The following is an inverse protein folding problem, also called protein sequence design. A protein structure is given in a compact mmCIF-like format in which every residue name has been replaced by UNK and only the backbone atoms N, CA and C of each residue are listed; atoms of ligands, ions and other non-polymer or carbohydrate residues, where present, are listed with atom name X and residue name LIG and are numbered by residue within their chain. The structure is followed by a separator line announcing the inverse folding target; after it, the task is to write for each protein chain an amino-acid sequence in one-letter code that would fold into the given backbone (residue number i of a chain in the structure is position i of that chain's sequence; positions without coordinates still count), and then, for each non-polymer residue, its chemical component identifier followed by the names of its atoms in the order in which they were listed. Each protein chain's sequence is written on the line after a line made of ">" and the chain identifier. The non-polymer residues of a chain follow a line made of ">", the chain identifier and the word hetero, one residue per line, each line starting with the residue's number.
data_IF_814666396019
#
_entry.id   IF_814666396019
#
_cell.length_a   1.000
_cell.length_b   1.000
_cell.length_c   1.000
_cell.angle_alpha   90.00
_cell.angle_beta   90.00
_cell.angle_gamma   90.00
#
_symmetry.space_group_name_H-M   'P 1'
#
loop_
_entity.id
_entity.type
_entity.pdbx_description
1 polymer ?
#
# COMPACT_ATOMS: atom_id res chain seq x y z
N UNK A 1 26.57 37.41 1.09
CA UNK A 1 25.25 37.27 0.15
C UNK A 1 24.15 36.45 0.73
N UNK A 2 22.67 36.94 1.23
CA UNK A 2 21.85 36.27 2.12
C UNK A 2 20.82 35.43 0.85
N UNK A 3 20.54 34.15 1.53
CA UNK A 3 19.75 32.96 1.08
C UNK A 3 18.50 33.45 -0.04
N UNK A 4 18.11 34.86 0.80
CA UNK A 4 16.81 35.36 0.20
C UNK A 4 17.11 35.76 -1.04
N UNK A 5 18.15 36.56 -1.38
CA UNK A 5 18.51 36.95 -3.01
C UNK A 5 18.60 36.02 -3.82
N UNK A 6 18.25 34.85 -3.18
CA UNK A 6 18.68 33.10 -4.33
C UNK A 6 16.81 32.78 -4.46
N UNK A 7 15.78 33.30 -3.45
CA UNK A 7 14.59 32.47 -4.00
C UNK A 7 13.83 33.53 -4.42
N UNK A 8 13.88 34.94 -4.46
CA UNK A 8 13.17 35.82 -5.26
C UNK A 8 13.26 35.58 -6.77
N UNK A 9 13.97 34.95 -7.77
CA UNK A 9 14.52 35.03 -9.00
C UNK A 9 13.89 33.84 -10.14
N UNK A 10 12.32 33.50 -9.37
CA UNK A 10 11.63 32.74 -10.29
C UNK A 10 10.12 33.00 -10.41
N UNK A 11 10.22 33.75 -11.89
CA UNK A 11 8.87 33.62 -12.70
C UNK A 11 9.04 35.39 -13.21
N UNK A 12 10.08 35.36 -14.20
CA UNK A 12 10.50 36.54 -15.18
C UNK A 12 8.85 36.17 -15.82
N UNK A 13 8.95 37.88 -16.05
CA UNK A 13 7.20 38.36 -16.90
C UNK A 13 7.04 37.54 -18.36
N UNK A 14 8.73 37.86 -18.67
CA UNK A 14 8.92 37.24 -20.24
C UNK A 14 8.10 35.90 -20.39
N UNK A 15 8.51 34.80 -19.42
CA UNK A 15 7.33 33.31 -20.01
C UNK A 15 6.08 33.90 -20.20
N UNK A 16 5.37 34.80 -19.33
CA UNK A 16 3.37 34.66 -19.44
C UNK A 16 3.57 35.66 -21.23
N UNK A 17 4.50 36.56 -21.16
CA UNK A 17 4.27 37.22 -22.48
C UNK A 17 4.28 36.08 -23.39
N UNK A 18 5.41 35.38 -23.73
CA UNK A 18 5.50 34.82 -25.32
C UNK A 18 4.21 33.37 -24.78
N UNK A 19 3.73 32.94 -24.35
CA UNK A 19 2.56 32.21 -23.78
C UNK A 19 1.30 33.14 -24.43
N UNK A 20 0.90 34.10 -23.92
CA UNK A 20 0.30 35.01 -24.31
C UNK A 20 0.28 35.44 -25.94
N UNK A 21 1.38 35.56 -26.20
CA UNK A 21 1.39 36.34 -27.55
C UNK A 21 1.23 34.73 -28.75
N UNK A 22 1.81 33.45 -28.23
CA UNK A 22 1.38 32.44 -29.20
C UNK A 22 -0.11 32.20 -29.17
N UNK A 23 -0.53 32.49 -28.05
CA UNK A 23 -2.41 32.28 -28.33
C UNK A 23 -3.00 33.12 -28.98
N UNK A 24 -2.59 34.34 -29.27
CA UNK A 24 -3.40 35.50 -29.70
C UNK A 24 -2.44 35.10 -31.63
N UNK A 25 -1.64 34.35 -31.94
CA UNK A 25 -1.50 34.31 -33.32
C UNK A 25 -2.38 33.08 -34.03
N UNK A 26 -2.55 31.88 -33.41
CA UNK A 26 -3.82 31.32 -33.49
C UNK A 26 -4.70 31.53 -34.42
N UNK A 27 -4.83 31.16 -35.72
CA UNK A 27 -5.68 31.31 -36.35
C UNK A 27 -7.56 30.56 -36.02
N UNK A 28 -8.39 30.79 -36.58
CA UNK A 28 -9.58 30.20 -36.27
C UNK A 28 -9.62 28.75 -36.33
N UNK A 29 -9.23 28.24 -37.31
CA UNK A 29 -9.05 26.87 -38.11
C UNK A 29 -7.84 25.56 -37.01
N UNK A 30 -6.87 26.59 -36.59
CA UNK A 30 -5.50 25.76 -36.04
C UNK A 30 -6.22 25.34 -34.43
N UNK A 31 -7.41 26.28 -33.57
CA UNK A 31 -8.31 26.18 -32.88
C UNK A 31 -9.06 25.06 -33.04
N UNK A 32 -9.61 25.09 -33.95
CA UNK A 32 -10.72 24.09 -34.71
C UNK A 32 -10.12 22.78 -34.45
N UNK A 33 -8.90 22.47 -35.52
CA UNK A 33 -7.57 21.72 -35.39
C UNK A 33 -7.71 21.09 -33.86
N UNK A 34 -7.16 21.10 -32.94
CA UNK A 34 -6.93 21.56 -31.41
C UNK A 34 -7.92 21.16 -30.98
N UNK A 35 -8.92 21.68 -30.71
CA UNK A 35 -10.51 20.87 -30.42
C UNK A 35 -10.94 19.34 -31.38
N UNK A 36 -10.64 19.24 -32.32
CA UNK A 36 -10.88 18.24 -32.97
C UNK A 36 -10.08 16.81 -32.16
N UNK A 37 -8.44 17.05 -32.53
CA UNK A 37 -7.78 16.54 -31.62
C UNK A 37 -7.77 15.99 -30.14
N UNK A 38 -7.90 16.45 -29.22
CA UNK A 38 -8.63 16.89 -28.38
C UNK A 38 -9.71 16.02 -27.81
N UNK A 39 -10.64 16.37 -28.39
CA UNK A 39 -11.81 15.35 -28.84
C UNK A 39 -11.74 13.69 -29.07
N UNK A 40 -11.01 13.72 -30.71
CA UNK A 40 -10.39 12.59 -30.52
C UNK A 40 -9.41 11.59 -29.54
N UNK A 41 -8.66 12.63 -28.61
CA UNK A 41 -7.86 11.60 -27.59
C UNK A 41 -8.55 11.96 -26.50
N UNK A 42 -9.80 12.02 -26.10
CA UNK A 42 -11.11 11.90 -25.19
C UNK A 42 -11.67 10.32 -25.70
N UNK A 43 -11.53 10.49 -27.23
CA UNK A 43 -12.62 9.20 -27.48
C UNK A 43 -11.68 8.01 -27.56
N UNK A 44 -10.48 8.20 -28.26
CA UNK A 44 -9.48 6.90 -27.91
C UNK A 44 -9.10 6.53 -26.58
N UNK A 45 -9.59 7.36 -25.35
CA UNK A 45 -9.62 6.73 -23.97
C UNK A 45 -10.64 6.48 -23.44
N UNK A 46 -12.18 6.27 -24.45
CA UNK A 46 -12.95 6.13 -23.94
C UNK A 46 -13.11 4.13 -24.39
N UNK A 47 -12.67 3.61 -24.86
CA UNK A 47 -12.67 2.09 -25.42
C UNK A 47 -12.23 1.35 -23.88
N UNK A 48 -13.12 0.40 -23.77
CA UNK A 48 -14.08 0.21 -22.35
C UNK A 48 -13.00 -0.35 -21.20
N UNK A 49 -13.18 -0.05 -20.53
CA UNK A 49 -12.34 -0.49 -19.28
C UNK A 49 -12.45 -2.04 -19.43
N UNK A 50 -11.48 -2.78 -19.67
CA UNK A 50 -11.52 -4.29 -19.42
C UNK A 50 -12.17 -3.91 -17.59
N UNK A 51 -13.72 -4.52 -17.33
CA UNK A 51 -13.69 -5.07 -16.47
C UNK A 51 -13.09 -5.94 -15.61
N UNK A 52 -12.24 -5.44 -14.89
CA UNK A 52 -11.45 -6.90 -13.94
C UNK A 52 -11.98 -7.78 -13.79
N UNK A 53 -12.58 -8.93 -13.98
CA UNK A 53 -13.24 -10.05 -13.62
C UNK A 53 -12.83 -10.25 -11.99
N UNK A 54 -13.28 -9.40 -11.41
CA UNK A 54 -13.16 -9.93 -10.06
C UNK A 54 -12.79 -11.31 -9.80
N UNK A 55 -11.92 -11.40 -8.87
CA UNK A 55 -11.84 -13.11 -8.29
C UNK A 55 -12.77 -13.77 -7.81
N UNK A 56 -13.43 -13.00 -7.55
CA UNK A 56 -15.20 -13.45 -7.26
C UNK A 56 -16.28 -13.85 -7.97
N UNK A 57 -16.14 -12.98 -9.32
CA UNK A 57 -17.00 -13.45 -10.50
C UNK A 57 -15.94 -14.89 -10.99
N UNK A 58 -15.16 -15.23 -10.93
CA UNK A 58 -14.52 -16.10 -11.45
C UNK A 58 -15.01 -17.53 -10.73
N UNK A 59 -15.07 -16.85 -9.41
CA UNK A 59 -15.10 -18.22 -8.20
C UNK A 59 -16.59 -18.45 -8.50
N UNK A 60 -17.73 -17.60 -8.86
CA UNK A 60 -19.12 -17.81 -8.92
C UNK A 60 -19.01 -18.62 -10.09
N UNK A 61 -18.42 -18.37 -11.16
CA UNK A 61 -18.79 -18.92 -12.42
C UNK A 61 -17.92 -20.56 -12.63
N UNK A 62 -17.06 -21.08 -11.59
CA UNK A 62 -16.85 -21.90 -11.07
C UNK A 62 -17.39 -22.83 -10.29
N UNK A 63 -18.06 -22.64 -9.71
CA UNK A 63 -19.52 -23.15 -8.55
C UNK A 63 -20.15 -23.21 -9.52
N UNK A 64 -20.92 -22.53 -10.84
CA UNK A 64 -22.05 -22.87 -11.25
C UNK A 64 -21.51 -23.90 -12.44
N UNK A 65 -20.71 -23.92 -13.01
CA UNK A 65 -19.93 -25.07 -13.65
C UNK A 65 -19.80 -26.00 -13.25
N UNK A 66 -19.81 -26.08 -11.85
CA UNK A 66 -19.51 -27.48 -10.90
C UNK A 66 -21.11 -28.07 -11.09
N UNK A 67 -21.84 -26.97 -10.36
CA UNK A 67 -22.98 -27.68 -10.40
C UNK A 67 -23.93 -27.79 -11.58
N UNK A 68 -23.75 -27.32 -12.38
CA UNK A 68 -24.09 -27.85 -14.07
C UNK A 68 -23.73 -28.97 -14.21
N UNK A 69 -21.97 -29.73 -13.93
CA UNK A 69 -21.73 -30.39 -14.38
C UNK A 69 -22.51 -32.00 -13.08
N UNK A 70 -22.50 -31.26 -12.09
CA UNK A 70 -23.09 -32.41 -11.38
C UNK A 70 -24.93 -32.58 -11.77
N UNK A 71 -25.38 -31.66 -11.92
CA UNK A 71 -26.79 -32.07 -12.23
C UNK A 71 -26.70 -32.64 -13.70
N UNK A 72 -25.65 -32.65 -14.30
CA UNK A 72 -26.10 -33.34 -15.45
C UNK A 72 -25.49 -34.75 -15.60
N UNK A 73 -25.45 -35.45 -13.89
CA UNK A 73 -24.99 -37.02 -13.98
C UNK A 73 -26.21 -37.30 -13.42
N UNK A 74 -26.88 -38.04 -13.65
CA UNK A 74 -28.20 -38.65 -12.46
C UNK A 74 -27.84 -39.72 -12.02
N UNK A 75 -26.68 -40.54 -11.85
CA UNK A 75 -25.74 -41.40 -11.29
C UNK A 75 -25.37 -40.95 -10.24
N UNK A 76 -25.06 -39.43 -9.98
CA UNK A 76 -24.60 -38.49 -8.64
C UNK A 76 -25.54 -38.09 -7.92
N UNK A 77 -26.76 -38.05 -8.39
CA UNK A 77 -28.11 -37.51 -7.60
C UNK A 77 -28.20 -38.10 -6.45
N UNK A 78 -28.08 -39.56 -6.56
CA UNK A 78 -27.93 -39.67 -4.63
C UNK A 78 -27.27 -40.06 -4.08
N UNK A 79 -25.78 -39.97 -4.47
CA UNK A 79 -24.81 -39.34 -3.71
C UNK A 79 -24.31 -37.73 -3.62
N UNK A 80 -25.39 -36.83 -3.48
CA UNK A 80 -25.56 -35.48 -3.34
C UNK A 80 -25.26 -35.44 -1.80
N UNK A 81 -25.66 -35.76 -0.79
CA UNK A 81 -25.40 -35.81 0.79
C UNK A 81 -24.04 -36.15 0.58
N UNK A 82 -23.49 -37.58 0.56
CA UNK A 82 -21.64 -37.75 0.14
C UNK A 82 -21.13 -36.34 0.00
N UNK A 83 -21.61 -36.22 -1.80
CA UNK A 83 -20.59 -35.03 -1.77
C UNK A 83 -20.39 -33.76 -0.86
N UNK A 84 -21.82 -33.65 -0.65
CA UNK A 84 -22.27 -32.10 0.52
C UNK A 84 -21.22 -32.17 1.56
N UNK A 85 -21.30 -33.89 2.01
CA UNK A 85 -20.82 -34.23 3.49
C UNK A 85 -19.03 -34.06 2.83
N UNK A 86 -18.88 -34.51 2.17
CA UNK A 86 -17.29 -34.23 1.82
C UNK A 86 -17.10 -32.89 1.27
N UNK A 87 -17.09 -31.94 0.44
CA UNK A 87 -17.29 -30.42 0.50
C UNK A 87 -17.09 -29.87 1.64
N UNK A 88 -18.12 -29.90 2.78
CA UNK A 88 -17.98 -29.66 4.45
C UNK A 88 -16.88 -29.91 4.87
N UNK A 89 -16.14 -31.39 5.01
CA UNK A 89 -15.24 -31.47 5.47
C UNK A 89 -13.89 -31.36 4.95
N UNK A 90 -13.89 -30.90 3.53
CA UNK A 90 -12.89 -30.50 2.35
C UNK A 90 -12.92 -28.75 3.28
N UNK A 91 -13.55 -28.09 3.34
CA UNK A 91 -13.70 -26.79 3.87
C UNK A 91 -13.14 -26.94 5.19
N UNK A 92 -13.71 -27.30 6.29
CA UNK A 92 -13.09 -27.34 7.50
C UNK A 92 -11.64 -27.83 7.55
N UNK A 93 -11.45 -29.15 7.13
CA UNK A 93 -10.03 -29.17 7.14
C UNK A 93 -8.83 -27.76 6.33
N UNK A 94 -9.50 -27.24 5.48
CA UNK A 94 -8.99 -25.95 4.89
C UNK A 94 -8.78 -24.98 6.04
N UNK A 95 -9.82 -24.63 6.96
CA UNK A 95 -9.87 -23.62 7.93
C UNK A 95 -9.17 -23.91 8.71
N UNK A 96 -8.92 -25.64 9.33
CA UNK A 96 -8.08 -25.72 10.51
C UNK A 96 -6.87 -25.48 9.50
N UNK A 97 -6.13 -25.81 8.35
CA UNK A 97 -4.90 -25.41 7.99
C UNK A 97 -4.48 -24.17 7.95
N UNK A 98 -5.41 -23.07 7.54
CA UNK A 98 -5.14 -21.97 7.42
C UNK A 98 -5.25 -20.83 9.09
N UNK A 99 -5.99 -21.54 9.92
CA UNK A 99 -5.91 -21.14 11.25
C UNK A 99 -4.64 -21.35 11.60
N UNK A 100 -4.04 -22.94 11.48
CA UNK A 100 -2.97 -23.57 12.44
C UNK A 100 -1.35 -22.53 11.13
N UNK A 101 -1.52 -22.08 9.92
CA UNK A 101 -0.38 -21.23 9.37
C UNK A 101 -0.90 -19.71 9.81
N UNK A 102 -1.59 -19.60 10.31
CA UNK A 102 -2.21 -18.02 10.99
C UNK A 102 -1.26 -17.92 12.37
N UNK A 103 -1.74 -18.83 12.95
CA UNK A 103 -0.62 -19.04 14.21
C UNK A 103 0.48 -19.62 14.21
N UNK A 104 1.29 -19.69 13.60
CA UNK A 104 2.40 -20.65 13.13
C UNK A 104 3.33 -19.04 12.56
N UNK A 105 2.69 -18.33 11.55
CA UNK A 105 3.09 -17.51 11.32
C UNK A 105 3.06 -15.98 12.27
N UNK A 106 2.28 -16.18 13.14
CA UNK A 106 2.38 -15.33 14.16
C UNK A 106 3.15 -15.29 14.73
N UNK A 107 3.75 -16.53 15.19
CA UNK A 107 4.92 -17.04 16.00
C UNK A 107 6.03 -16.38 15.36
N UNK A 108 6.30 -17.17 14.32
CA UNK A 108 7.59 -16.53 13.63
C UNK A 108 7.58 -14.85 13.20
N UNK A 109 6.71 -14.25 13.35
CA UNK A 109 6.90 -13.03 13.10
C UNK A 109 7.38 -12.28 14.75
N UNK A 110 6.82 -13.05 15.71
CA UNK A 110 6.98 -12.77 16.71
C UNK A 110 8.39 -12.41 17.27
N UNK A 111 9.35 -13.71 16.68
CA UNK A 111 10.49 -14.18 16.92
C UNK A 111 11.54 -13.16 16.37
N UNK A 112 11.28 -13.08 14.96
CA UNK A 112 11.65 -12.25 14.40
C UNK A 112 12.00 -10.67 14.66
N UNK A 113 10.89 -10.35 15.64
CA UNK A 113 10.56 -8.69 15.81
C UNK A 113 11.43 -8.80 17.50
N UNK A 114 11.71 -10.05 17.68
CA UNK A 114 12.03 -10.24 19.04
C UNK A 114 13.87 -10.00 18.78
N UNK A 115 14.52 -10.53 17.87
CA UNK A 115 15.71 -10.84 17.60
C UNK A 115 16.03 -9.34 17.19
N UNK A 116 14.95 -8.94 16.17
CA UNK A 116 15.70 -7.59 15.92
C UNK A 116 15.45 -6.53 16.74
N UNK A 117 14.68 -6.07 17.79
CA UNK A 117 14.36 -5.71 19.17
C UNK A 117 16.16 -5.98 19.94
N UNK A 118 16.47 -7.03 20.02
CA UNK A 118 17.84 -7.32 20.07
C UNK A 118 19.22 -6.53 19.59
N UNK A 119 19.05 -6.38 18.72
CA UNK A 119 19.82 -5.19 17.94
C UNK A 119 20.35 -4.38 18.33
N UNK A 120 18.58 -3.18 19.21
CA UNK A 120 19.10 -2.05 19.13
C UNK A 120 19.28 -1.61 20.64
N UNK A 121 20.48 -0.71 20.23
CA UNK A 121 21.74 -0.61 21.69
C UNK A 121 20.83 0.08 22.74
N UNK A 122 21.59 -0.84 24.22
CA UNK A 122 20.61 -0.46 25.18
C UNK A 122 20.15 0.42 25.85
N UNK A 123 21.22 1.68 25.52
CA UNK A 123 21.44 3.08 25.80
C UNK A 123 20.38 4.09 24.76
N UNK A 124 20.29 3.50 23.56
CA UNK A 124 19.34 4.27 22.98
C UNK A 124 17.86 4.43 23.45
N UNK A 125 17.25 3.76 24.59
CA UNK A 125 15.81 4.09 24.77
C UNK A 125 16.02 3.76 26.39
N UNK A 126 15.19 4.56 26.73
CA UNK A 126 14.75 4.87 28.35
C UNK A 126 14.03 3.59 28.70
N UNK A 127 14.45 3.11 29.84
CA UNK A 127 14.10 1.59 30.41
C UNK A 127 12.35 1.89 30.54
N UNK A 128 11.65 3.02 31.13
CA UNK A 128 10.28 2.56 30.90
C UNK A 128 9.48 2.27 29.51
N UNK A 129 10.14 3.13 28.43
CA UNK A 129 10.08 2.64 27.12
C UNK A 129 10.14 1.28 25.95
N UNK A 130 11.56 0.77 26.90
CA UNK A 130 12.01 -0.62 26.63
C UNK A 130 11.44 -1.80 27.31
N UNK A 131 10.67 -1.16 28.30
CA UNK A 131 9.49 -2.37 28.78
C UNK A 131 8.64 -2.23 28.42
N UNK A 132 7.85 -1.27 27.80
CA UNK A 132 6.54 -0.75 27.16
C UNK A 132 6.66 -1.80 25.27
N UNK A 133 8.20 -1.46 25.07
CA UNK A 133 8.32 -2.11 23.87
C UNK A 133 8.11 -3.90 24.18
N UNK A 134 8.96 -4.08 25.11
CA UNK A 134 8.83 -5.51 25.44
C UNK A 134 7.93 -5.93 24.84
N UNK A 135 6.57 -5.22 26.42
CA UNK A 135 5.35 -5.92 26.59
C UNK A 135 4.36 -5.93 25.19
N UNK A 136 4.73 -4.95 24.30
CA UNK A 136 4.51 -4.46 23.23
C UNK A 136 4.42 -6.23 22.12
N UNK A 137 6.17 -6.52 22.44
CA UNK A 137 6.55 -7.50 21.14
C UNK A 137 6.01 -8.77 21.68
N UNK A 138 5.67 -8.90 23.12
CA UNK A 138 5.31 -10.62 23.68
C UNK A 138 3.73 -10.21 23.99
N UNK A 139 2.78 -9.68 23.66
CA UNK A 139 1.69 -9.54 23.56
C UNK A 139 0.84 -9.26 24.91
N UNK A 140 2.28 -8.68 26.13
CA UNK A 140 1.66 -8.72 27.51
C UNK A 140 0.20 -7.17 27.64
N UNK A 141 -0.28 -7.48 28.27
CA UNK A 141 -1.35 -6.37 29.29
C UNK A 141 -0.38 -4.97 29.09
N UNK A 142 -0.85 -3.81 28.12
CA UNK A 142 0.22 -2.66 28.63
C UNK A 142 -1.07 -1.52 29.28
N UNK A 143 -0.10 -0.78 30.69
CA UNK A 143 -1.04 -0.01 31.13
C UNK A 143 -1.36 1.58 30.08
N UNK A 144 -1.72 2.26 30.82
CA UNK A 144 -1.82 3.67 29.93
C UNK A 144 -0.56 4.22 30.07
N UNK A 145 0.66 4.25 30.60
CA UNK A 145 1.73 5.03 30.52
C UNK A 145 2.90 4.43 29.58
N UNK A 146 2.40 2.95 29.24
CA UNK A 146 2.97 2.12 28.49
C UNK A 146 2.84 2.33 27.37
N UNK A 147 1.54 3.38 26.97
CA UNK A 147 0.81 3.54 25.84
C UNK A 147 1.80 4.77 25.27
N UNK A 148 1.60 5.64 26.37
CA UNK A 148 1.93 6.72 26.50
C UNK A 148 3.80 6.75 25.76
N UNK A 149 4.71 6.25 26.55
CA UNK A 149 5.88 5.74 26.26
C UNK A 149 6.03 5.30 24.71
N UNK A 150 4.83 4.47 24.29
CA UNK A 150 5.04 3.75 22.72
C UNK A 150 5.02 4.91 21.98
N UNK A 151 3.60 5.84 21.94
CA UNK A 151 3.61 6.96 21.72
C UNK A 151 4.49 7.90 21.52
N UNK A 152 5.28 8.69 22.61
CA UNK A 152 6.09 9.23 22.49
C UNK A 152 7.98 8.60 21.35
N UNK A 153 7.62 7.30 21.73
CA UNK A 153 8.76 6.84 21.32
C UNK A 153 8.40 7.37 19.43
N UNK A 154 7.27 7.07 18.65
CA UNK A 154 6.81 7.11 17.87
C UNK A 154 7.18 8.45 17.20
N UNK A 155 7.09 9.68 17.95
CA UNK A 155 7.31 11.07 17.73
C UNK A 155 8.67 11.48 17.24
N UNK A 156 9.75 10.70 18.07
CA UNK A 156 11.23 10.83 18.25
C UNK A 156 11.36 9.96 17.24
N UNK A 157 11.11 9.24 17.20
CA UNK A 157 11.98 8.01 16.07
C UNK A 157 11.90 8.96 14.48
N UNK A 158 9.81 9.83 14.46
CA UNK A 158 9.92 10.63 13.26
C UNK A 158 10.44 11.61 12.93
N UNK A 159 11.04 12.26 14.32
CA UNK A 159 12.28 13.66 14.11
C UNK A 159 13.08 13.36 13.78
N UNK A 160 13.92 12.52 14.00
CA UNK A 160 14.86 11.31 13.99
C UNK A 160 15.47 11.07 12.37
N UNK A 161 14.40 10.31 12.21
CA UNK A 161 14.15 10.29 10.52
C UNK A 161 14.23 11.21 9.72
N UNK A 162 13.54 12.89 10.22
CA UNK A 162 13.67 13.72 9.42
C UNK A 162 14.82 14.54 9.67
N UNK A 163 15.53 14.19 10.61
CA UNK A 163 17.05 14.83 10.76
C UNK A 163 18.02 13.98 9.70
N UNK A 164 17.90 12.97 10.19
CA UNK A 164 18.78 12.13 9.16
C UNK A 164 18.60 12.39 7.45
N UNK A 165 17.45 12.82 6.60
CA UNK A 165 16.92 13.27 5.51
C UNK A 165 18.40 14.57 5.41
N UNK A 166 18.21 14.88 6.47
CA UNK A 166 18.89 16.28 6.42
C UNK A 166 20.45 16.06 6.40
N UNK A 167 20.84 15.23 7.82
CA UNK A 167 22.39 14.81 7.54
C UNK A 167 22.48 13.82 5.99
N UNK A 168 21.55 13.08 5.34
CA UNK A 168 21.77 12.51 4.21
C UNK A 168 21.77 13.23 2.79
N UNK A 169 21.57 14.83 3.33
CA UNK A 169 21.89 16.12 2.24
C UNK A 169 22.71 16.38 2.26
N UNK A 170 23.53 16.76 3.61
CA UNK A 170 25.10 17.22 4.02
C UNK A 170 26.22 15.92 3.77
N UNK A 171 25.63 14.86 3.61
CA UNK A 171 26.60 13.63 3.28
C UNK A 171 27.06 13.59 2.37
N UNK A 172 25.71 13.89 1.00
CA UNK A 172 25.88 13.98 -0.68
C UNK A 172 26.84 15.53 -0.98
N UNK A 173 26.55 16.32 0.44
CA UNK A 173 27.46 17.69 -0.32
C UNK A 173 28.75 17.32 0.12
N UNK A 174 29.34 16.71 1.00
CA UNK A 174 30.35 16.33 1.91
C UNK A 174 30.99 15.60 0.76
N UNK A 175 30.58 14.58 0.14
CA UNK A 175 30.96 13.23 -0.74
C UNK A 175 31.41 14.18 -2.51
N UNK A 176 30.95 15.27 -2.56
CA UNK A 176 31.49 16.14 -3.67
C UNK A 176 32.87 16.65 -3.65
N UNK A 177 33.58 16.67 -2.36
CA UNK A 177 34.93 17.07 -2.24
C UNK A 177 35.45 16.14 -1.75
#
# INVERSE_FOLDING_TARGET
>A
MSIEKWLTKKKTKDEKNKREDTFKRLTSDEVQAFKKKKIRKMIQKENPQTVEVSETDKFLREIIEFKNWLNQRTYLKGDIEKIETWIANLFAKIQIETEHKAQKNGKVTKEILTEEYKKVPLNLLDEKTRIALNKRIHGTKRTNSDNYYIKKLRNNIQEKLDQAKYFKILEKILDIF
#
